data_IF_953337269654
#
_entry.id   IF_953337269654
#
_cell.length_a   1.000
_cell.length_b   1.000
_cell.length_c   1.000
_cell.angle_alpha   90.00
_cell.angle_beta   90.00
_cell.angle_gamma   90.00
#
_symmetry.space_group_name_H-M   'P 1'
#
loop_
_entity.id
_entity.type
_entity.pdbx_description
1 polymer ?
#
# COMPACT_ATOMS: atom_id res chain seq x y z
N UNK A 1 5.84 -6.57 27.62
CA UNK A 1 5.58 -6.61 26.44
C UNK A 1 5.51 -7.85 25.59
N UNK A 2 4.48 -8.32 25.15
CA UNK A 2 4.85 -9.75 23.99
C UNK A 2 5.65 -9.42 22.94
N UNK A 3 5.99 -10.84 22.87
CA UNK A 3 6.74 -10.86 21.53
C UNK A 3 6.20 -10.08 20.16
N UNK A 4 5.21 -9.96 19.77
CA UNK A 4 4.14 -9.21 18.91
C UNK A 4 5.00 -7.59 18.98
N UNK A 5 4.44 -7.23 20.51
CA UNK A 5 4.29 -5.72 21.12
C UNK A 5 6.56 -5.20 20.45
N UNK A 6 7.11 -6.15 20.33
CA UNK A 6 8.45 -5.89 20.08
C UNK A 6 8.87 -5.68 18.54
N UNK A 7 7.33 -6.77 17.77
CA UNK A 7 7.88 -7.21 16.48
C UNK A 7 7.27 -5.92 16.02
N UNK A 8 6.25 -4.98 16.59
CA UNK A 8 5.41 -4.09 15.87
C UNK A 8 6.80 -2.82 16.24
N UNK A 9 7.32 -2.77 17.30
CA UNK A 9 8.30 -1.97 17.82
C UNK A 9 8.89 -1.76 16.88
N UNK A 10 9.62 -2.74 16.33
CA UNK A 10 10.87 -2.91 15.82
C UNK A 10 10.59 -2.73 14.03
N UNK A 11 9.37 -3.14 13.36
CA UNK A 11 8.71 -2.05 12.08
C UNK A 11 8.92 -1.10 12.33
N UNK A 12 8.00 -0.13 12.96
CA UNK A 12 7.41 1.05 13.27
C UNK A 12 8.89 1.35 13.17
N UNK A 13 10.02 1.29 14.57
CA UNK A 13 11.20 1.76 14.49
C UNK A 13 11.99 2.12 13.25
N UNK A 14 12.33 0.91 12.99
CA UNK A 14 12.73 0.87 10.90
C UNK A 14 12.18 1.73 10.15
N UNK A 15 11.05 1.86 10.11
CA UNK A 15 10.11 2.55 9.14
C UNK A 15 10.16 4.22 9.52
N UNK A 16 10.57 4.42 11.09
CA UNK A 16 10.65 5.62 11.17
C UNK A 16 11.64 6.12 11.32
N UNK A 17 13.03 5.33 11.40
CA UNK A 17 14.27 5.61 11.22
C UNK A 17 14.30 5.61 9.52
N UNK A 18 13.96 5.06 8.73
CA UNK A 18 14.21 5.19 7.25
C UNK A 18 13.50 6.38 6.56
N UNK A 19 12.36 6.71 7.35
CA UNK A 19 11.81 7.98 6.75
C UNK A 19 12.63 9.47 7.53
N UNK A 20 13.05 9.22 8.55
CA UNK A 20 14.48 10.41 9.03
C UNK A 20 15.73 10.01 8.31
N UNK A 21 16.11 9.10 7.45
CA UNK A 21 16.80 9.56 6.83
C UNK A 21 16.84 9.87 5.11
N UNK A 22 15.59 9.49 4.94
CA UNK A 22 14.61 10.22 3.25
C UNK A 22 14.23 11.38 3.63
N UNK A 23 13.89 11.45 4.67
CA UNK A 23 13.13 12.81 4.88
C UNK A 23 11.28 12.65 3.81
N UNK A 24 10.77 13.81 4.87
CA UNK A 24 9.05 14.00 4.47
C UNK A 24 9.33 14.41 2.70
N UNK A 25 9.83 15.19 2.54
CA UNK A 25 9.86 15.49 0.80
C UNK A 25 10.31 14.25 -0.11
N UNK A 26 10.91 13.28 -0.13
CA UNK A 26 11.49 12.07 -0.76
C UNK A 26 10.44 10.98 -0.62
N UNK A 27 9.60 10.23 0.87
CA UNK A 27 8.82 9.57 0.90
C UNK A 27 7.38 10.17 0.41
N UNK A 28 6.70 11.59 0.86
CA UNK A 28 5.55 11.86 0.19
C UNK A 28 5.95 11.77 -1.60
N UNK A 29 6.84 12.62 -2.01
CA UNK A 29 7.03 12.05 -3.92
C UNK A 29 7.34 10.74 -4.29
N UNK A 30 7.75 9.78 -3.39
CA UNK A 30 7.91 8.43 -4.08
C UNK A 30 6.33 7.83 -3.76
N UNK A 31 5.41 8.34 -3.15
CA UNK A 31 4.39 8.05 -2.43
C UNK A 31 3.20 8.18 -4.14
N UNK A 32 3.81 9.77 -4.22
CA UNK A 32 2.97 10.14 -5.64
C UNK A 32 3.66 9.82 -6.79
N UNK A 33 4.93 9.21 -6.38
CA UNK A 33 5.09 8.07 -8.01
C UNK A 33 3.84 6.72 -8.08
N UNK A 34 3.74 5.98 -7.20
CA UNK A 34 2.89 5.48 -7.23
C UNK A 34 1.53 5.75 -8.02
N UNK A 35 1.04 6.42 -6.91
CA UNK A 35 -0.57 7.39 -7.67
C UNK A 35 -0.09 8.02 -9.34
N UNK A 36 0.76 8.22 -9.75
CA UNK A 36 1.06 9.22 -11.12
C UNK A 36 1.30 7.17 -11.97
N UNK A 37 1.96 6.51 -11.81
CA UNK A 37 2.10 5.15 -12.33
C UNK A 37 0.45 4.81 -12.55
N UNK A 38 -0.35 4.64 -11.36
CA UNK A 38 -1.87 3.91 -11.62
C UNK A 38 -2.39 4.84 -12.36
N UNK A 39 -2.34 6.42 -12.86
CA UNK A 39 -3.10 7.18 -13.14
C UNK A 39 -2.60 6.90 -14.81
N UNK A 40 -1.34 6.76 -15.07
CA UNK A 40 -0.70 6.60 -16.16
C UNK A 40 -1.44 5.32 -17.02
N UNK A 41 -1.49 4.47 -16.03
CA UNK A 41 -1.65 2.60 -16.43
C UNK A 41 -3.66 3.21 -17.23
N UNK A 42 -4.21 3.73 -16.03
CA UNK A 42 -5.86 3.84 -16.08
C UNK A 42 -5.77 4.72 -17.39
N UNK A 43 -5.26 5.78 -17.81
CA UNK A 43 -5.24 6.79 -18.94
C UNK A 43 -4.82 6.33 -19.81
N UNK A 44 -3.71 5.88 -19.99
CA UNK A 44 -2.85 5.77 -21.30
C UNK A 44 -2.66 4.06 -21.95
N UNK A 45 -3.34 3.14 -20.67
CA UNK A 45 -3.19 1.46 -21.34
C UNK A 45 -3.81 1.07 -22.92
N UNK A 46 -4.40 1.87 -23.03
CA UNK A 46 -5.86 1.60 -24.21
C UNK A 46 -4.42 2.53 -25.50
N UNK A 47 -4.47 3.65 -25.16
CA UNK A 47 -3.86 4.18 -26.88
C UNK A 47 -2.68 3.43 -27.05
N UNK A 48 -1.77 3.40 -25.63
CA UNK A 48 -0.32 2.35 -25.82
C UNK A 48 -0.53 0.69 -26.14
N UNK A 49 -1.62 0.48 -25.85
CA UNK A 49 -2.27 -1.40 -26.07
C UNK A 49 -1.81 -1.00 -27.86
N UNK A 50 -3.01 -0.31 -28.57
CA UNK A 50 -3.56 0.02 -29.89
C UNK A 50 -2.28 -0.13 -30.63
N UNK A 51 -1.05 1.04 -29.99
CA UNK A 51 0.14 1.34 -30.51
C UNK A 51 1.03 -0.27 -30.80
N UNK A 52 0.84 -0.55 -29.72
CA UNK A 52 1.96 -1.64 -29.66
C UNK A 52 1.73 -3.34 -30.34
N UNK A 53 0.19 -3.58 -30.30
CA UNK A 53 -0.08 -4.62 -30.53
C UNK A 53 -0.25 -5.10 -31.99
N UNK A 54 0.17 -3.98 -32.98
CA UNK A 54 0.53 -4.51 -34.07
C UNK A 54 2.14 -4.88 -34.58
N UNK A 55 2.66 -4.21 -33.68
CA UNK A 55 4.30 -4.61 -34.04
C UNK A 55 4.44 -6.19 -33.31
N UNK A 56 4.06 -6.49 -32.20
CA UNK A 56 3.95 -7.64 -31.02
C UNK A 56 3.45 -8.87 -31.98
N UNK A 57 1.95 -8.69 -32.86
CA UNK A 57 1.63 -9.45 -33.30
C UNK A 57 0.63 -10.77 -31.95
N UNK A 58 0.63 -10.15 -30.86
CA UNK A 58 -0.02 -11.07 -29.93
C UNK A 58 -0.57 -10.14 -29.16
N UNK A 59 -1.80 -10.43 -28.86
CA UNK A 59 -2.53 -9.35 -27.86
C UNK A 59 -2.29 -9.65 -26.16
N UNK A 60 -1.94 -10.50 -25.55
CA UNK A 60 -1.39 -10.81 -24.30
C UNK A 60 -0.39 -9.95 -24.08
N UNK A 61 0.72 -10.11 -25.37
CA UNK A 61 1.97 -9.67 -25.17
C UNK A 61 2.34 -7.75 -25.10
N UNK A 62 1.39 -7.77 -26.32
CA UNK A 62 1.07 -6.39 -25.67
C UNK A 62 0.27 -5.61 -25.13
N UNK A 63 -0.89 -6.24 -23.97
CA UNK A 63 -0.99 -5.67 -22.88
C UNK A 63 -0.30 -5.47 -21.88
N UNK A 64 0.69 -6.69 -21.92
CA UNK A 64 1.55 -7.12 -20.68
C UNK A 64 2.78 -5.87 -20.89
N UNK A 65 3.49 -5.70 -22.19
CA UNK A 65 4.26 -4.80 -21.85
C UNK A 65 3.77 -2.90 -21.81
N UNK A 66 2.58 -3.31 -22.45
CA UNK A 66 1.85 -1.68 -22.32
C UNK A 66 1.88 -1.35 -20.93
N UNK A 67 0.97 -2.31 -20.19
CA UNK A 67 1.06 -2.52 -18.66
C UNK A 67 2.60 -1.91 -17.68
N UNK A 68 3.80 -2.92 -18.57
CA UNK A 68 4.86 -3.00 -17.75
C UNK A 68 5.44 -1.37 -18.18
N UNK A 69 5.28 -1.12 -19.32
CA UNK A 69 6.15 0.43 -19.46
C UNK A 69 5.33 1.70 -18.74
N UNK A 70 4.01 1.53 -18.77
CA UNK A 70 3.01 2.67 -17.88
C UNK A 70 3.38 2.55 -16.74
N UNK A 71 3.47 1.34 -16.13
CA UNK A 71 4.28 1.19 -14.60
C UNK A 71 5.74 2.05 -14.38
N UNK A 72 6.60 1.01 -15.33
CA UNK A 72 7.85 1.47 -14.92
C UNK A 72 8.77 2.46 -15.31
N UNK A 73 8.37 3.56 -16.46
CA UNK A 73 8.90 4.64 -17.25
C UNK A 73 8.21 6.00 -16.36
N UNK A 74 7.18 6.21 -15.81
CA UNK A 74 6.54 7.23 -15.20
C UNK A 74 7.31 7.05 -13.50
N UNK A 75 6.71 5.63 -12.98
CA UNK A 75 7.36 5.62 -11.66
C UNK A 75 9.14 5.78 -11.38
N UNK A 76 9.43 5.69 -12.69
CA UNK A 76 11.28 5.69 -12.09
C UNK A 76 11.16 7.15 -12.69
N UNK A 77 11.03 7.64 -13.28
CA UNK A 77 11.58 9.30 -13.53
C UNK A 77 10.77 10.23 -12.36
N UNK A 78 9.31 9.82 -11.74
CA UNK A 78 9.03 10.41 -10.55
C UNK A 78 9.83 10.09 -9.34
N UNK A 79 10.67 9.48 -8.94
CA UNK A 79 11.29 8.21 -8.33
C UNK A 79 12.58 9.13 -8.36
N UNK A 80 13.30 9.36 -9.48
CA UNK A 80 14.59 10.16 -9.60
C UNK A 80 14.20 11.92 -9.57
N UNK A 81 12.79 12.11 -9.87
CA UNK A 81 12.70 13.32 -9.13
C UNK A 81 12.46 13.61 -7.56
N UNK A 82 11.95 12.37 -7.26
CA UNK A 82 11.65 12.43 -5.64
C UNK A 82 13.08 12.34 -5.16
N UNK A 83 13.82 11.60 -5.22
CA UNK A 83 15.69 11.57 -4.92
C UNK A 83 16.01 12.85 -4.91
N UNK A 84 16.30 13.71 -5.79
CA UNK A 84 16.68 15.11 -6.04
C UNK A 84 15.88 16.31 -5.17
N UNK A 85 14.73 16.17 -5.43
CA UNK A 85 13.70 17.13 -4.60
C UNK A 85 14.01 17.00 -3.30
N UNK A 86 13.60 15.63 -2.63
CA UNK A 86 14.04 14.98 -1.28
C UNK A 86 15.29 15.50 -0.56
N UNK A 87 16.83 15.51 -1.56
CA UNK A 87 18.32 15.75 -1.27
C UNK A 87 18.35 17.47 -1.12
N UNK A 88 17.54 18.08 -2.23
CA UNK A 88 17.30 19.46 -2.05
C UNK A 88 16.71 19.85 -0.27
N UNK A 89 15.75 19.01 -0.06
CA UNK A 89 14.97 20.00 0.84
C UNK A 89 15.89 19.68 2.03
N UNK A 90 16.23 18.37 2.28
CA UNK A 90 17.43 17.80 3.34
C UNK A 90 18.81 19.22 3.30
N UNK A 91 18.63 19.74 2.49
CA UNK A 91 20.73 20.47 2.26
C UNK A 91 20.04 21.70 2.38
N UNK A 92 18.99 22.03 2.41
CA UNK A 92 18.11 23.89 2.98
C UNK A 92 18.44 23.55 4.59
N UNK A 93 18.15 24.80 4.61
CA UNK A 93 17.74 25.43 5.98
C UNK A 93 16.70 24.54 6.63
N UNK A 94 15.29 24.13 5.84
CA UNK A 94 14.20 23.02 6.40
C UNK A 94 14.36 22.34 6.59
N UNK A 95 15.94 21.79 6.02
CA UNK A 95 16.42 20.38 6.28
C UNK A 95 16.02 19.29 7.77
N UNK A 96 16.25 19.70 9.15
CA UNK A 96 16.09 19.23 10.25
C UNK A 96 14.46 19.14 10.13
N UNK A 97 13.58 19.94 9.73
CA UNK A 97 12.13 19.54 10.08
C UNK A 97 11.41 18.78 8.83
N UNK A 98 12.43 18.47 7.84
CA UNK A 98 12.47 17.22 6.87
C UNK A 98 12.05 16.52 7.42
N UNK A 99 13.80 16.04 8.31
CA UNK A 99 13.74 15.13 8.81
C UNK A 99 12.88 14.62 9.58
N UNK A 100 12.47 15.47 10.40
CA UNK A 100 11.46 15.56 11.46
C UNK A 100 10.19 14.59 11.36
N UNK A 101 9.40 15.37 9.97
CA UNK A 101 8.68 14.74 9.42
C UNK A 101 8.44 14.04 9.00
N UNK A 102 9.84 13.45 8.50
CA UNK A 102 9.82 12.32 7.99
C UNK A 102 10.22 10.93 8.78
N UNK A 103 10.53 11.06 10.10
CA UNK A 103 10.50 10.16 11.40
C UNK A 103 8.71 9.71 11.39
N UNK A 104 8.14 10.58 11.57
CA UNK A 104 6.68 10.73 11.69
C UNK A 104 6.08 10.22 10.71
N UNK A 105 6.20 10.59 9.53
CA UNK A 105 5.57 9.52 8.35
C UNK A 105 5.96 8.23 8.15
N UNK A 106 7.44 8.20 8.10
CA UNK A 106 7.85 7.05 8.38
C UNK A 106 7.15 6.16 9.87
N UNK A 107 6.79 6.26 11.00
CA UNK A 107 5.70 5.93 11.71
C UNK A 107 4.50 5.64 11.73
N UNK A 108 3.61 6.41 10.72
CA UNK A 108 2.57 6.10 10.49
C UNK A 108 2.63 5.32 9.07
N UNK A 109 3.37 5.52 8.23
CA UNK A 109 4.10 4.28 7.12
C UNK A 109 4.22 2.42 7.75
N UNK A 110 5.01 2.66 8.92
CA UNK A 110 5.54 1.33 9.76
C UNK A 110 4.36 0.94 10.23
N UNK A 111 3.26 1.56 10.66
CA UNK A 111 2.25 1.34 11.16
C UNK A 111 1.55 0.74 10.48
N UNK A 112 0.40 1.30 8.99
CA UNK A 112 0.06 0.53 8.48
C UNK A 112 0.20 -0.70 7.32
N UNK A 113 1.86 -0.89 7.60
CA UNK A 113 2.54 -2.01 6.97
C UNK A 113 2.26 -3.27 8.18
N UNK A 114 2.40 -2.74 9.45
CA UNK A 114 2.09 -3.50 10.76
C UNK A 114 0.47 -3.90 10.71
N UNK A 115 0.07 -3.25 10.65
CA UNK A 115 -1.94 -3.59 9.86
C UNK A 115 -2.15 -4.14 9.11
N UNK A 116 -1.46 -4.17 7.82
CA UNK A 116 -1.93 -4.58 6.76
C UNK A 116 -1.63 -6.05 7.14
N UNK A 117 0.13 -6.43 7.61
CA UNK A 117 0.61 -7.77 7.61
C UNK A 117 -0.27 -8.54 8.63
N UNK A 118 -0.63 -7.78 9.44
CA UNK A 118 -1.12 -8.75 10.71
C UNK A 118 -2.87 -8.94 10.19
N UNK A 119 -3.09 -7.84 9.64
CA UNK A 119 -4.68 -8.28 9.14
C UNK A 119 -4.82 -9.50 8.28
N UNK A 120 -3.60 -9.84 7.30
CA UNK A 120 -2.87 -10.78 6.20
C UNK A 120 -2.96 -12.16 7.42
N UNK A 121 -2.07 -11.99 8.77
CA UNK A 121 -2.23 -13.35 9.39
C UNK A 121 -3.13 -13.71 9.82
N UNK A 122 -4.05 -12.50 10.33
CA UNK A 122 -5.24 -12.81 11.37
C UNK A 122 -6.41 -13.92 9.92
N UNK A 123 -6.28 -13.39 8.76
CA UNK A 123 -7.03 -13.90 7.83
C UNK A 123 -6.82 -15.21 7.12
N UNK A 124 -5.07 -15.23 7.40
CA UNK A 124 -4.69 -16.65 6.78
C UNK A 124 -5.16 -17.77 8.00
N UNK A 125 -4.61 -17.51 8.94
CA UNK A 125 -5.05 -18.05 10.33
C UNK A 125 -6.59 -18.43 10.37
N UNK A 126 -7.22 -17.48 9.80
CA UNK A 126 -8.61 -17.78 10.34
C UNK A 126 -9.12 -19.20 9.12
N UNK A 127 -8.28 -18.63 8.25
CA UNK A 127 -8.54 -19.32 6.64
C UNK A 127 -7.96 -21.27 7.04
N UNK A 128 -7.23 -21.27 7.44
CA UNK A 128 -6.19 -22.36 7.50
C UNK A 128 -7.12 -23.24 8.94
N UNK A 129 -7.29 -22.55 10.31
CA UNK A 129 -7.59 -23.31 11.26
C UNK A 129 -8.84 -22.66 12.03
N UNK A 130 -9.37 -21.34 11.00
CA UNK A 130 -10.69 -20.86 12.31
C UNK A 130 -10.50 -20.42 13.37
N UNK A 131 -11.11 -19.34 13.88
CA UNK A 131 -10.89 -18.20 14.65
C UNK A 131 -10.46 -19.09 15.89
N UNK A 132 -11.08 -20.07 16.48
CA UNK A 132 -10.30 -20.56 17.64
C UNK A 132 -8.93 -20.93 17.95
N UNK A 133 -8.19 -21.39 16.65
CA UNK A 133 -6.85 -21.42 16.88
C UNK A 133 -5.84 -20.48 17.38
N UNK A 134 -6.41 -18.87 17.11
CA UNK A 134 -5.28 -18.00 17.98
C UNK A 134 -4.51 -18.23 18.60
N UNK A 135 -2.85 -18.24 18.34
CA UNK A 135 -2.45 -18.26 18.42
C UNK A 135 -2.22 -17.49 20.05
N UNK A 136 -1.76 -17.28 21.30
CA UNK A 136 -1.95 -17.14 22.64
C UNK A 136 -1.02 -15.76 22.65
N UNK A 137 0.19 -15.68 22.11
CA UNK A 137 1.18 -14.75 21.96
C UNK A 137 0.36 -13.18 20.89
N UNK A 138 -0.77 -13.62 20.30
CA UNK A 138 -1.16 -12.41 19.52
C UNK A 138 -2.29 -11.87 19.78
N UNK A 139 -3.28 -13.22 20.58
CA UNK A 139 -4.60 -12.24 21.08
C UNK A 139 -4.60 -11.89 22.34
N UNK A 140 -3.36 -12.13 23.28
CA UNK A 140 -2.73 -11.39 24.59
C UNK A 140 -1.95 -9.88 24.21
N UNK A 141 -1.74 -9.49 23.25
CA UNK A 141 -0.63 -8.13 22.66
C UNK A 141 -2.03 -7.08 22.91
N UNK A 142 -1.20 -6.23 23.68
CA UNK A 142 -2.03 -4.77 24.22
C UNK A 142 -2.06 -4.34 22.17
N UNK A 143 -1.37 -4.41 21.60
CA UNK A 143 -1.73 -3.73 20.02
C UNK A 143 -2.98 -4.82 19.03
N UNK A 144 -3.18 -5.47 19.89
CA UNK A 144 -4.42 -6.83 19.13
C UNK A 144 -5.61 -5.92 19.25
N UNK A 145 -5.89 -5.61 20.50
CA UNK A 145 -7.32 -4.89 19.94
C UNK A 145 -7.63 -3.89 19.25
N UNK A 146 -6.60 -2.93 18.70
CA UNK A 146 -6.66 -1.39 18.00
C UNK A 146 -6.56 -2.42 16.69
N UNK A 147 -5.82 -3.24 16.16
CA UNK A 147 -5.74 -3.92 15.24
C UNK A 147 -6.66 -4.71 14.79
N UNK A 148 -6.99 -5.90 15.51
CA UNK A 148 -8.42 -6.18 14.96
C UNK A 148 -9.70 -5.43 15.03
N UNK A 149 -10.01 -4.11 15.38
CA UNK A 149 -11.37 -3.33 15.41
C UNK A 149 -10.84 -2.62 14.10
N UNK A 150 -9.58 -2.61 13.61
CA UNK A 150 -9.15 -1.75 12.09
C UNK A 150 -9.40 -2.84 11.11
N UNK A 151 -9.26 -4.12 11.46
CA UNK A 151 -9.51 -5.18 10.62
C UNK A 151 -11.04 -5.56 10.27
N UNK A 152 -12.02 -5.47 11.45
CA UNK A 152 -12.85 -5.72 11.24
C UNK A 152 -13.64 -4.35 10.52
N UNK A 153 -13.45 -3.22 10.64
CA UNK A 153 -13.77 -2.11 9.95
C UNK A 153 -14.00 -2.31 8.51
N UNK A 154 -12.64 -3.03 8.19
CA UNK A 154 -12.48 -2.83 6.54
C UNK A 154 -13.15 -4.27 6.14
N UNK A 155 -13.67 -5.43 6.44
CA UNK A 155 -14.12 -6.61 6.34
C UNK A 155 -15.70 -6.21 6.22
N UNK A 156 -16.19 -5.24 7.62
CA UNK A 156 -17.50 -4.64 7.38
C UNK A 156 -17.41 -3.86 5.87
N UNK A 157 -17.02 -3.00 5.76
CA UNK A 157 -16.57 -2.08 4.21
C UNK A 157 -16.95 -3.09 3.67
N UNK A 158 -16.50 -4.38 3.19
CA UNK A 158 -15.94 -5.19 1.96
C UNK A 158 -17.63 -5.79 2.15
N UNK A 159 -17.90 -6.53 3.11
CA UNK A 159 -19.30 -7.23 3.04
C UNK A 159 -20.47 -6.25 3.11
N UNK A 160 -20.75 -5.18 3.22
CA UNK A 160 -21.91 -4.27 2.89
C UNK A 160 -21.98 -3.84 1.37
N UNK A 161 -20.61 -3.78 0.76
CA UNK A 161 -20.06 -3.90 -0.71
C UNK A 161 -20.66 -4.47 -1.45
N UNK A 162 -20.18 -5.54 -1.09
CA UNK A 162 -21.24 -7.01 -1.93
C UNK A 162 -22.51 -7.22 -1.36
N UNK A 163 -23.20 -7.21 -0.56
CA UNK A 163 -24.48 -7.23 -0.27
C UNK A 163 -25.31 -5.69 -1.24
N UNK A 164 -24.64 -4.84 -1.14
CA UNK A 164 -25.54 -3.94 -2.00
C UNK A 164 -25.52 -4.40 -3.40
N UNK A 165 -24.73 -5.08 -3.87
CA UNK A 165 -23.94 -5.53 -5.28
C UNK A 165 -25.47 -6.50 -5.50
N UNK A 166 -24.93 -7.80 -4.39
CA UNK A 166 -26.03 -8.78 -4.88
C UNK A 166 -27.62 -8.37 -4.78
N UNK A 167 -28.29 -6.97 -4.16
CA UNK A 167 -29.54 -6.68 -4.55
C UNK A 167 -29.68 -5.96 -5.42
N UNK A 168 -28.45 -5.08 -6.12
CA UNK A 168 -28.58 -4.85 -7.31
C UNK A 168 -28.58 -6.10 -8.71
N UNK A 169 -28.17 -6.59 -8.35
CA UNK A 169 -28.20 -7.80 -9.37
C UNK A 169 -29.29 -9.03 -9.44
N UNK A 170 -29.87 -8.67 -8.05
CA UNK A 170 -31.88 -9.09 -7.46
C UNK A 170 -32.40 -8.99 -8.29
N UNK A 171 -31.99 -7.03 -8.58
CA UNK A 171 -33.24 -6.85 -8.94
C UNK A 171 -33.08 -5.95 -10.71
N UNK A 172 -32.31 -6.63 -10.91
CA UNK A 172 -31.92 -6.62 -12.40
C UNK A 172 -31.94 -8.11 -13.47
N UNK A 173 -32.94 -9.26 -12.41
CA UNK A 173 -32.94 -10.38 -12.61
C UNK A 173 -34.55 -10.36 -13.30
N UNK A 174 -34.23 -10.24 -15.13
CA UNK A 174 -35.95 -10.59 -15.09
C UNK A 174 -36.76 -11.54 -15.25
N UNK A 175 -37.99 -11.37 -14.16
CA UNK A 175 -39.17 -12.04 -14.04
C UNK A 175 -39.76 -13.09 -14.97
#
# INVERSE_FOLDING_TARGET
>A
MTGFDIIVLIIVGVASIGGFLRGFVQEVLSLAAWILAVFAIHYLHTPLYEFIEPRIGTPSGAAILAFVLLLLIPYAAMKLIAGRAGNAARSSVLGPIDRVLGFGFGAIKGGIIVVLAFSLLVLGYDTAWGVAGRPAWITTARTYPLVNASADALVKLIQDRRSTLREADQDAAPQ
#
